data_IF_928444568789
#
_entry.id   IF_928444568789
#
_cell.length_a   1.000
_cell.length_b   1.000
_cell.length_c   1.000
_cell.angle_alpha   90.00
_cell.angle_beta   90.00
_cell.angle_gamma   90.00
#
_symmetry.space_group_name_H-M   'P 1'
#
loop_
_entity.id
_entity.type
_entity.pdbx_description
1 polymer ?
#
# COMPACT_ATOMS: atom_id res chain seq x y z
N UNK A 1 -9.97 -8.79 11.84
CA UNK A 1 -10.68 -8.23 13.33
C UNK A 1 -10.46 -6.65 13.01
N UNK A 2 -9.34 -6.09 12.43
CA UNK A 2 -9.16 -5.06 11.97
C UNK A 2 -9.80 -4.09 12.19
N UNK A 3 -11.71 -4.41 11.50
CA UNK A 3 -12.42 -3.61 10.74
C UNK A 3 -12.81 -3.10 12.12
N UNK A 4 -12.94 -3.86 13.73
CA UNK A 4 -13.99 -3.44 14.71
C UNK A 4 -12.95 -2.43 15.46
N UNK A 5 -11.92 -3.15 16.02
CA UNK A 5 -10.86 -2.40 16.88
C UNK A 5 -10.91 -1.13 15.88
N UNK A 6 -10.60 -0.63 14.56
CA UNK A 6 -10.17 0.45 13.86
C UNK A 6 -10.84 1.19 13.97
N UNK A 7 -12.27 0.67 13.72
CA UNK A 7 -13.97 1.56 14.15
C UNK A 7 -14.21 2.18 14.96
N UNK A 8 -13.17 1.36 16.86
CA UNK A 8 -13.43 1.78 17.87
C UNK A 8 -12.49 2.81 18.48
N UNK A 9 -10.95 2.43 18.02
CA UNK A 9 -9.87 3.77 17.45
C UNK A 9 -10.56 5.30 17.31
N UNK A 10 -11.62 4.87 15.53
CA UNK A 10 -11.86 6.44 14.99
C UNK A 10 -13.05 6.79 15.68
N UNK A 11 -13.96 6.24 16.93
CA UNK A 11 -14.67 6.46 17.49
C UNK A 11 -14.03 7.61 18.59
N UNK A 12 -13.13 7.17 19.12
CA UNK A 12 -12.31 7.26 19.95
C UNK A 12 -11.33 8.61 20.08
N UNK A 13 -11.52 9.44 18.82
CA UNK A 13 -10.78 10.31 17.67
C UNK A 13 -10.88 11.67 18.96
N UNK A 14 -9.59 12.41 19.00
CA UNK A 14 -9.98 13.46 19.28
C UNK A 14 -10.70 14.63 18.55
N UNK A 15 -11.69 15.36 19.42
CA UNK A 15 -12.72 16.03 19.32
C UNK A 15 -12.12 17.40 17.84
N UNK A 16 -13.03 17.55 16.97
CA UNK A 16 -12.12 18.19 15.86
C UNK A 16 -10.78 17.27 15.09
N UNK A 17 -10.51 16.40 15.53
CA UNK A 17 -9.58 15.62 14.30
C UNK A 17 -10.32 15.68 12.98
N UNK A 18 -9.97 16.17 11.87
CA UNK A 18 -10.43 15.92 10.72
C UNK A 18 -9.45 14.03 10.08
N UNK A 19 -10.92 13.68 9.90
CA UNK A 19 -10.97 12.36 8.87
C UNK A 19 -10.47 12.61 7.31
N UNK A 20 -9.16 11.94 7.24
CA UNK A 20 -9.02 12.11 6.10
C UNK A 20 -7.63 10.60 5.63
N UNK A 21 -7.24 10.68 4.47
CA UNK A 21 -6.64 8.98 4.01
C UNK A 21 -5.86 9.03 4.63
N UNK A 22 -4.64 10.28 5.48
CA UNK A 22 -3.56 10.06 6.10
C UNK A 22 -4.01 9.75 7.71
N UNK A 23 -5.05 10.53 8.21
CA UNK A 23 -5.24 10.22 9.48
C UNK A 23 -5.88 8.40 9.79
N UNK A 24 -6.41 8.18 8.82
CA UNK A 24 -6.84 6.87 8.53
C UNK A 24 -5.51 5.35 8.50
N UNK A 25 -5.35 6.34 7.47
CA UNK A 25 -3.76 5.36 7.52
C UNK A 25 -2.81 5.37 8.66
N UNK A 26 -2.50 6.37 9.60
CA UNK A 26 -2.21 6.41 11.32
C UNK A 26 -2.78 5.55 11.99
N UNK A 27 -4.38 5.39 12.37
CA UNK A 27 -5.07 4.71 13.01
C UNK A 27 -4.51 3.40 12.58
N UNK A 28 -4.62 2.84 11.42
CA UNK A 28 -3.99 1.51 10.70
C UNK A 28 -3.28 0.93 11.16
N UNK A 29 -2.35 1.82 10.77
CA UNK A 29 -0.68 1.50 11.73
C UNK A 29 -0.51 1.05 12.93
N UNK A 30 -1.20 2.40 13.70
CA UNK A 30 -1.27 2.20 14.99
C UNK A 30 -2.44 0.19 15.86
N UNK A 31 -2.87 0.32 14.83
CA UNK A 31 -3.80 -0.53 15.05
C UNK A 31 -2.64 -1.71 14.73
N UNK A 32 -1.91 -2.43 14.00
CA UNK A 32 -1.14 -3.48 13.37
C UNK A 32 0.22 -3.29 14.91
N UNK A 33 0.73 -2.05 15.54
CA UNK A 33 1.16 -2.53 16.43
C UNK A 33 0.52 -3.06 17.29
N UNK A 34 0.96 -4.70 17.30
CA UNK A 34 0.69 -5.77 18.75
C UNK A 34 1.71 -6.41 19.18
N UNK A 35 1.53 -7.51 19.84
CA UNK A 35 3.09 -8.24 20.78
C UNK A 35 3.63 -8.90 19.08
N UNK A 36 2.72 -9.37 18.53
CA UNK A 36 3.52 -9.94 17.73
C UNK A 36 3.94 -9.39 16.08
N UNK A 37 3.39 -8.29 15.47
CA UNK A 37 3.67 -7.34 14.75
C UNK A 37 3.81 -6.29 15.13
N UNK A 38 4.74 -5.58 14.38
CA UNK A 38 5.59 -4.41 14.38
C UNK A 38 5.32 -3.47 13.23
N UNK A 39 4.60 -2.23 12.97
CA UNK A 39 4.04 -1.22 12.48
C UNK A 39 4.94 0.21 12.50
N UNK A 40 5.31 0.70 11.56
CA UNK A 40 6.02 2.15 11.82
C UNK A 40 5.30 2.88 10.76
N UNK A 41 4.29 3.79 11.16
CA UNK A 41 4.26 5.06 9.93
C UNK A 41 5.03 6.36 9.63
N UNK A 42 5.37 6.41 8.87
CA UNK A 42 6.73 7.41 8.63
C UNK A 42 5.61 8.18 8.13
N UNK A 43 5.67 9.44 8.48
CA UNK A 43 5.16 10.75 7.90
C UNK A 43 6.46 11.15 6.74
N UNK A 44 5.47 11.32 5.91
CA UNK A 44 6.76 12.71 4.56
C UNK A 44 6.67 14.20 5.66
N UNK A 45 8.22 14.22 5.12
CA UNK A 45 9.01 15.47 5.54
C UNK A 45 8.60 16.59 4.96
N UNK A 46 9.62 16.41 3.79
CA UNK A 46 9.61 17.35 2.52
C UNK A 46 9.11 16.67 1.86
N UNK A 47 8.63 17.66 0.66
CA UNK A 47 7.64 17.57 -1.43
C UNK A 47 7.27 16.47 -1.51
N UNK A 48 6.50 16.65 -2.40
CA UNK A 48 5.32 16.06 -3.32
C UNK A 48 6.72 14.91 -3.76
N UNK A 49 6.20 13.22 -3.94
CA UNK A 49 7.35 12.88 -4.76
C UNK A 49 6.79 12.24 -6.49
N UNK A 50 6.97 13.42 -7.13
CA UNK A 50 6.95 13.24 -8.28
C UNK A 50 7.79 12.63 -9.30
N UNK A 51 7.20 11.58 -10.13
CA UNK A 51 7.70 11.06 -11.03
C UNK A 51 7.56 11.15 -12.79
N UNK A 52 8.54 11.35 -13.78
CA UNK A 52 7.44 11.13 -15.06
C UNK A 52 7.80 10.04 -15.52
N UNK A 53 6.92 10.18 -16.71
CA UNK A 53 6.74 8.56 -17.45
C UNK A 53 6.08 9.61 -18.73
N UNK A 54 6.59 8.30 -19.71
CA UNK A 54 5.72 8.52 -20.90
C UNK A 54 4.32 8.03 -21.20
N UNK A 55 3.48 8.44 -21.07
CA UNK A 55 1.86 8.14 -21.49
C UNK A 55 1.50 8.03 -22.76
N UNK A 56 0.52 6.48 -22.28
CA UNK A 56 0.18 6.26 -23.22
C UNK A 56 -1.11 6.82 -23.81
N UNK A 57 -1.95 7.51 -23.20
CA UNK A 57 -2.80 8.42 -23.28
C UNK A 57 -2.58 9.55 -23.74
N UNK A 58 -1.50 10.28 -23.60
CA UNK A 58 -0.87 11.55 -23.84
C UNK A 58 -0.04 10.97 -25.66
N UNK A 59 -0.31 9.79 -25.99
CA UNK A 59 0.74 9.47 -27.41
C UNK A 59 2.50 9.38 -27.24
N UNK A 60 2.68 9.17 -25.89
CA UNK A 60 4.03 8.88 -25.78
C UNK A 60 4.58 10.28 -25.16
N UNK A 61 3.85 11.32 -25.31
CA UNK A 61 4.47 12.78 -24.14
C UNK A 61 4.97 12.33 -22.89
N UNK A 62 5.70 13.13 -22.13
CA UNK A 62 6.04 12.90 -21.10
C UNK A 62 4.93 13.67 -19.75
N UNK A 63 4.26 13.06 -18.84
CA UNK A 63 3.77 13.20 -17.76
C UNK A 63 4.24 12.82 -16.66
N UNK A 64 3.82 13.92 -15.89
CA UNK A 64 4.67 14.39 -14.52
C UNK A 64 3.39 13.80 -13.62
N UNK A 65 3.52 13.11 -12.35
CA UNK A 65 2.53 12.59 -11.60
C UNK A 65 3.16 12.09 -10.09
N UNK A 66 2.49 12.10 -9.23
CA UNK A 66 3.30 11.78 -7.56
C UNK A 66 2.97 10.17 -7.44
N UNK A 67 4.25 9.48 -7.24
CA UNK A 67 4.61 8.25 -7.09
C UNK A 67 3.05 7.35 -6.95
N UNK A 68 2.69 7.92 -5.40
CA UNK A 68 1.36 7.16 -5.02
C UNK A 68 1.04 8.20 -3.78
N UNK A 69 0.41 7.91 -3.27
CA UNK A 69 0.49 8.61 -1.64
C UNK A 69 1.03 7.90 -0.37
N UNK A 70 1.30 6.30 -0.92
CA UNK A 70 1.98 5.69 0.29
C UNK A 70 2.88 4.54 0.05
N UNK A 71 3.85 3.63 0.37
CA UNK A 71 4.93 3.18 -0.11
C UNK A 71 4.26 2.22 1.66
N UNK A 72 3.91 0.83 1.45
CA UNK A 72 3.77 -0.18 2.28
C UNK A 72 4.94 -0.91 2.15
N UNK A 73 6.08 -0.95 3.26
CA UNK A 73 7.05 -2.29 3.57
C UNK A 73 6.42 -3.35 4.10
N UNK A 74 6.54 -4.72 3.67
CA UNK A 74 6.26 -5.49 4.49
C UNK A 74 7.30 -6.67 4.32
N UNK A 75 7.72 -7.06 5.57
CA UNK A 75 8.75 -7.88 5.79
C UNK A 75 8.04 -9.49 6.70
N UNK A 76 7.73 -10.40 6.06
CA UNK A 76 7.84 -11.71 6.92
C UNK A 76 9.31 -12.10 7.42
N UNK A 77 9.46 -12.55 8.71
CA UNK A 77 10.44 -13.01 9.04
C UNK A 77 10.79 -14.32 9.04
N UNK A 78 9.06 -15.16 8.65
CA UNK A 78 9.56 -16.64 8.76
C UNK A 78 10.08 -17.24 7.12
N UNK A 79 9.23 -16.36 6.28
CA UNK A 79 9.84 -16.12 4.75
C UNK A 79 11.03 -15.41 4.64
N UNK A 80 11.20 -14.62 5.77
CA UNK A 80 12.96 -14.06 5.23
C UNK A 80 12.61 -12.91 4.09
N UNK A 81 11.15 -12.46 3.21
CA UNK A 81 10.96 -11.95 2.31
C UNK A 81 10.41 -10.47 2.52
N UNK A 82 10.75 -9.36 1.58
CA UNK A 82 10.95 -8.34 1.72
C UNK A 82 9.80 -7.99 0.76
N UNK A 83 8.88 -7.02 1.50
CA UNK A 83 7.72 -6.71 -0.07
C UNK A 83 7.63 -5.29 -0.22
N UNK A 84 7.47 -4.58 -1.20
CA UNK A 84 6.93 -3.25 -1.83
C UNK A 84 5.34 -3.20 -2.26
N UNK A 85 4.83 -2.52 -1.58
CA UNK A 85 3.27 -1.97 -2.57
C UNK A 85 3.33 -0.09 -2.86
N UNK A 86 3.36 0.14 -3.61
CA UNK A 86 3.09 1.52 -3.82
C UNK A 86 1.36 1.52 -4.31
N UNK A 87 0.97 2.93 -2.86
CA UNK A 87 -0.63 2.97 -2.76
C UNK A 87 -1.11 4.39 -3.42
N UNK A 88 -1.79 4.49 -4.11
CA UNK A 88 -2.71 5.49 -4.12
C UNK A 88 -3.92 5.24 -3.29
N UNK A 89 -3.74 6.37 -2.43
CA UNK A 89 -5.55 6.54 -1.34
C UNK A 89 -6.54 6.93 -1.58
N UNK A 90 -7.36 6.74 -1.10
CA UNK A 90 -8.43 7.67 -1.70
C UNK A 90 -9.63 7.45 -0.34
N UNK A 91 -10.54 8.00 0.01
CA UNK A 91 -11.13 8.35 0.85
C UNK A 91 -12.71 8.75 -0.22
N UNK A 92 -13.71 7.75 0.17
CA UNK A 92 -14.88 8.09 -0.38
C UNK A 92 -15.96 8.01 0.96
N UNK A 93 -16.57 9.25 1.29
CA UNK A 93 -17.50 9.97 1.94
C UNK A 93 -18.93 9.41 2.10
N UNK A 94 -19.08 8.77 0.37
CA UNK A 94 -20.81 8.24 0.14
C UNK A 94 -20.20 6.72 1.00
N UNK A 95 -21.40 5.80 1.22
CA UNK A 95 -22.04 4.79 1.62
C UNK A 95 -21.78 4.12 -0.06
N UNK A 96 -20.61 2.81 0.23
CA UNK A 96 -20.26 1.84 -0.64
C UNK A 96 -21.06 1.21 -1.16
N UNK A 97 -21.66 0.82 -2.04
CA UNK A 97 -22.32 -0.02 -2.91
C UNK A 97 -22.05 -1.00 -3.45
N UNK A 98 -22.37 -2.29 -3.74
CA UNK A 98 -21.87 -3.66 -4.50
C UNK A 98 -20.58 -2.99 -5.83
N UNK A 99 -21.57 -2.58 -5.83
CA UNK A 99 -20.02 -1.36 -7.70
C UNK A 99 -19.91 -0.30 -7.05
N UNK A 100 -18.52 -0.14 -6.90
CA UNK A 100 -18.22 1.23 -6.44
C UNK A 100 -18.05 1.95 -7.16
N UNK A 101 -18.65 3.22 -7.69
CA UNK A 101 -17.49 3.97 -8.32
C UNK A 101 -16.78 5.18 -7.84
N UNK A 102 -15.52 5.69 -8.26
CA UNK A 102 -14.81 6.45 -7.41
C UNK A 102 -14.05 7.31 -8.68
N UNK A 103 -14.01 8.31 -8.33
CA UNK A 103 -13.01 9.41 -9.15
C UNK A 103 -11.72 9.27 -9.11
N UNK A 104 -10.99 9.03 -9.90
CA UNK A 104 -9.84 8.47 -10.40
C UNK A 104 -8.99 10.08 -10.98
N UNK A 105 -7.91 10.52 -10.77
CA UNK A 105 -6.71 10.96 -11.54
C UNK A 105 -6.50 9.77 -12.71
N UNK A 106 -7.04 10.09 -14.06
CA UNK A 106 -6.70 9.23 -15.49
C UNK A 106 -4.99 8.87 -15.71
N UNK A 107 -4.33 9.94 -15.65
CA UNK A 107 -2.53 9.99 -15.58
C UNK A 107 -2.24 8.58 -14.19
N UNK A 108 -2.73 9.11 -13.04
CA UNK A 108 -2.22 7.94 -11.81
C UNK A 108 -2.74 6.71 -11.87
N UNK A 109 -4.07 6.41 -12.82
CA UNK A 109 -4.31 5.30 -12.58
C UNK A 109 -3.64 4.32 -13.58
N UNK A 110 -3.03 5.20 -15.06
CA UNK A 110 -2.57 4.85 -16.06
C UNK A 110 -0.93 4.70 -15.56
N UNK A 111 -0.10 4.82 -14.78
CA UNK A 111 1.08 5.14 -13.84
C UNK A 111 1.05 3.97 -13.04
N UNK A 112 0.40 3.86 -12.76
CA UNK A 112 0.35 2.37 -11.43
C UNK A 112 -0.31 1.14 -12.33
N UNK A 113 -1.22 1.21 -13.56
CA UNK A 113 -1.43 0.16 -14.20
C UNK A 113 -0.69 -0.25 -15.02
N UNK A 114 -0.02 0.83 -16.30
CA UNK A 114 0.97 -0.08 -17.01
C UNK A 114 2.58 -0.13 -16.32
N UNK A 115 2.86 0.66 -14.82
CA UNK A 115 4.27 0.67 -14.76
C UNK A 115 5.24 0.50 -15.23
N UNK A 116 5.19 1.88 -15.88
CA UNK A 116 6.36 1.96 -16.74
C UNK A 116 7.87 2.59 -16.47
N UNK A 117 8.97 2.48 -16.79
CA UNK A 117 10.38 3.10 -16.23
C UNK A 117 9.55 4.66 -16.31
N UNK A 118 10.14 4.87 -14.69
CA UNK A 118 10.13 6.26 -14.43
C UNK A 118 11.20 7.15 -14.12
N UNK A 119 11.04 8.17 -14.28
CA UNK A 119 12.44 9.53 -14.05
C UNK A 119 12.22 10.11 -13.08
N UNK A 120 12.61 10.35 -12.06
CA UNK A 120 12.74 11.46 -10.63
C UNK A 120 13.07 12.62 -11.00
N UNK A 121 11.86 13.55 -10.72
CA UNK A 121 11.98 15.02 -11.19
C UNK A 121 12.79 15.65 -10.20
N UNK A 122 13.16 15.13 -9.12
CA UNK A 122 14.00 15.97 -8.40
C UNK A 122 15.59 15.09 -8.11
N UNK A 123 16.89 15.67 -8.38
CA UNK A 123 17.65 15.16 -8.13
C UNK A 123 18.25 14.89 -6.59
N UNK A 124 17.22 15.86 -5.61
CA UNK A 124 17.70 15.62 -4.41
C UNK A 124 16.78 14.38 -3.74
N UNK A 125 15.78 13.86 -4.30
CA UNK A 125 15.20 12.55 -4.03
C UNK A 125 14.95 11.41 -5.20
N UNK A 126 16.04 10.36 -5.02
CA UNK A 126 16.30 9.66 -5.87
C UNK A 126 15.13 8.24 -6.09
N UNK A 127 14.70 8.67 -7.22
CA UNK A 127 13.25 7.87 -7.14
C UNK A 127 14.01 6.50 -8.35
N UNK A 128 13.99 4.92 -7.59
CA UNK A 128 14.34 3.78 -8.76
C UNK A 128 14.02 4.20 -10.01
N UNK A 129 14.06 3.73 -11.59
CA UNK A 129 13.23 3.63 -12.78
C UNK A 129 12.37 2.94 -12.40
N UNK A 130 12.86 1.59 -11.85
CA UNK A 130 12.11 0.21 -12.11
C UNK A 130 11.31 0.21 -10.61
N UNK A 131 11.10 1.14 -9.67
CA UNK A 131 10.32 0.98 -8.63
C UNK A 131 9.23 0.38 -8.33
N UNK A 132 8.11 0.44 -9.32
CA UNK A 132 6.62 -0.23 -10.10
C UNK A 132 6.65 -1.49 -10.68
N UNK A 133 8.14 -1.91 -11.18
CA UNK A 133 8.22 -3.25 -11.90
C UNK A 133 9.76 -3.75 -12.22
N UNK A 134 10.31 -3.48 -10.63
CA UNK A 134 11.43 -4.68 -10.52
C UNK A 134 11.01 -5.96 -10.68
N UNK A 135 9.95 -6.48 -10.43
CA UNK A 135 9.23 -7.23 -10.49
C UNK A 135 8.11 -7.48 -11.34
N UNK A 136 7.64 -7.60 -12.37
CA UNK A 136 6.61 -7.68 -13.24
C UNK A 136 5.84 -8.77 -13.15
N UNK A 137 5.98 -9.93 -12.57
CA UNK A 137 5.32 -11.08 -12.22
C UNK A 137 4.32 -10.69 -11.20
N UNK A 138 4.20 -9.62 -10.63
CA UNK A 138 3.71 -9.20 -9.65
C UNK A 138 3.00 -7.61 -9.63
N UNK A 139 1.34 -7.79 -9.92
CA UNK A 139 0.77 -6.46 -10.38
C UNK A 139 0.16 -5.44 -8.91
N UNK A 140 0.67 -6.69 -7.37
CA UNK A 140 0.09 -5.71 -6.44
C UNK A 140 1.47 -4.65 -6.07
N UNK A 141 2.48 -4.46 -6.48
CA UNK A 141 3.46 -3.69 -6.57
C UNK A 141 2.77 -2.38 -6.46
N UNK A 142 1.95 -2.06 -7.32
CA UNK A 142 0.93 -1.04 -7.13
C UNK A 142 -0.39 -1.30 -7.12
N UNK A 143 -1.23 -0.04 -6.47
CA UNK A 143 -2.52 -0.47 -5.63
C UNK A 143 -3.53 0.52 -5.49
N UNK A 144 -4.35 0.49 -5.34
CA UNK A 144 -5.76 1.58 -4.99
C UNK A 144 -5.62 1.17 -3.36
N UNK A 145 -5.77 1.97 -2.38
CA UNK A 145 -6.58 1.32 -0.97
C UNK A 145 -7.30 2.78 -1.19
N UNK A 146 -8.88 2.77 -1.24
CA UNK A 146 -9.79 3.20 -0.89
C UNK A 146 -10.78 2.96 0.30
N UNK A 147 -10.50 3.56 1.36
CA UNK A 147 -11.50 4.14 2.45
C UNK A 147 -12.86 4.50 2.13
N UNK A 148 -13.75 3.44 2.62
CA UNK A 148 -15.36 4.47 2.89
C UNK A 148 -15.71 4.25 3.90
N UNK A 149 -16.91 4.71 3.71
CA UNK A 149 -18.08 4.62 4.63
C UNK A 149 -18.72 3.11 4.51
N UNK A 150 -18.78 2.46 5.38
CA UNK A 150 -19.96 1.19 5.17
C UNK A 150 -21.42 1.63 5.41
N UNK A 151 -21.48 2.35 6.33
CA UNK A 151 -23.24 2.29 6.91
C UNK A 151 -23.28 4.23 7.24
N UNK A 152 -24.53 4.65 7.92
CA UNK A 152 -24.79 5.70 7.73
C UNK A 152 -24.46 6.36 9.43
N UNK A 153 -24.32 5.24 10.27
CA UNK A 153 -23.09 5.58 11.59
C UNK A 153 -21.61 5.89 11.61
N UNK A 154 -21.65 6.15 10.23
CA UNK A 154 -19.55 6.15 9.86
C UNK A 154 -18.89 5.26 10.48
N UNK A 155 -19.12 3.88 10.33
CA UNK A 155 -18.54 3.14 9.93
C UNK A 155 -17.04 3.05 8.87
N UNK A 156 -16.37 3.11 9.12
CA UNK A 156 -15.21 3.08 7.78
C UNK A 156 -15.08 1.61 7.46
N UNK A 157 -14.74 1.37 6.33
CA UNK A 157 -13.71 -0.01 5.62
C UNK A 157 -13.21 0.23 4.91
N UNK A 158 -12.39 -0.96 3.95
CA UNK A 158 -11.27 -0.52 2.87
C UNK A 158 -11.34 -1.48 2.00
N UNK A 159 -11.35 -0.87 1.01
CA UNK A 159 -10.61 -1.70 -0.43
C UNK A 159 -9.43 -1.57 -0.61
N UNK A 160 -8.58 -2.58 -0.84
CA UNK A 160 -7.52 -2.20 -1.51
C UNK A 160 -7.45 -3.29 -2.99
N UNK A 161 -7.27 -3.06 -4.09
CA UNK A 161 -7.46 -3.53 -4.95
C UNK A 161 -5.81 -2.77 -6.25
N UNK A 162 -5.63 -3.92 -7.11
CA UNK A 162 -5.03 -3.03 -8.18
C UNK A 162 -5.55 -2.29 -9.25
N UNK A 163 -4.99 -1.72 -9.91
CA UNK A 163 -5.51 -0.11 -10.97
C UNK A 163 -5.95 -1.18 -11.81
N UNK A 164 -6.23 -2.73 -12.60
CA UNK A 164 -6.69 -3.33 -13.65
C UNK A 164 -7.92 -3.78 -13.21
N UNK A 165 -8.40 -3.78 -12.36
CA UNK A 165 -9.95 -3.79 -11.90
C UNK A 165 -10.70 -2.49 -11.59
N UNK A 166 -9.85 -1.63 -11.55
CA UNK A 166 -10.84 -0.32 -11.99
C UNK A 166 -10.53 0.12 -13.32
N UNK A 167 -11.78 0.05 -14.46
CA UNK A 167 -12.39 0.43 -15.72
C UNK A 167 -12.94 2.32 -15.78
N UNK A 168 -12.16 3.00 -16.70
CA UNK A 168 -13.14 3.97 -16.40
C UNK A 168 -14.24 4.01 -17.29
N UNK A 169 -15.52 4.92 -16.85
CA UNK A 169 -16.95 4.75 -17.00
C UNK A 169 -17.01 5.16 -18.63
N UNK A 170 -16.31 5.94 -18.82
CA UNK A 170 -16.09 6.66 -20.03
C UNK A 170 -14.63 6.63 -21.05
N UNK A 171 -14.90 6.55 -22.24
CA UNK A 171 -13.31 6.18 -23.20
C UNK A 171 -12.60 7.27 -22.71
N UNK A 172 -11.21 7.15 -22.77
CA UNK A 172 -9.85 7.75 -22.20
C UNK A 172 -9.59 8.50 -23.42
N UNK A 173 -10.47 9.06 -24.75
CA UNK A 173 -10.14 9.64 -25.51
C UNK A 173 -10.36 10.94 -25.99
N UNK A 174 -9.54 12.06 -26.46
CA UNK A 174 -9.18 13.45 -25.99
C UNK A 174 -9.20 13.83 -24.64
N UNK A 175 -8.63 13.41 -24.13
CA UNK A 175 -7.80 13.65 -22.27
C UNK A 175 -7.07 15.08 -22.77
N UNK A 176 -7.04 16.18 -23.01
CA UNK A 176 -6.55 16.84 -22.76
C UNK A 176 -5.87 17.09 -21.26
N UNK A 177 -4.06 17.72 -20.78
CA UNK A 177 -3.93 17.53 -19.76
C UNK A 177 -4.52 17.88 -18.41
N UNK A 178 -5.20 19.17 -19.06
CA UNK A 178 -6.13 19.94 -18.20
C UNK A 178 -7.61 18.89 -17.40
N UNK A 179 -8.35 17.80 -18.24
CA UNK A 179 -9.06 17.28 -18.08
C UNK A 179 -8.85 15.84 -17.81
N UNK A 180 -7.96 15.43 -16.64
CA UNK A 180 -7.54 14.68 -15.88
C UNK A 180 -8.46 13.37 -14.84
N UNK A 181 -9.42 13.95 -14.95
CA UNK A 181 -10.45 13.39 -13.80
C UNK A 181 -11.40 12.73 -14.51
N UNK A 182 -11.78 11.50 -14.24
CA UNK A 182 -13.01 10.21 -14.59
C UNK A 182 -13.53 9.90 -13.54
N UNK A 183 -15.26 9.60 -13.50
CA UNK A 183 -15.44 8.14 -12.70
C UNK A 183 -14.32 6.58 -13.56
N UNK A 184 -14.27 6.00 -12.18
CA UNK A 184 -14.01 4.19 -12.73
C UNK A 184 -14.63 3.81 -11.93
N UNK A 185 -14.93 2.41 -12.62
CA UNK A 185 -16.18 1.31 -11.78
C UNK A 185 -15.41 0.14 -11.49
N UNK A 186 -14.91 0.17 -9.79
CA UNK A 186 -14.45 -1.08 -9.47
C UNK A 186 -15.60 -2.47 -10.56
N UNK A 187 -14.71 -3.53 -10.94
CA UNK A 187 -14.77 -4.39 -11.20
C UNK A 187 -14.43 -5.55 -10.54
N UNK A 188 -15.39 -6.20 -9.71
CA UNK A 188 -15.20 -7.35 -8.74
C UNK A 188 -14.33 -8.67 -9.94
N UNK A 189 -13.65 -8.96 -9.39
CA UNK A 189 -12.58 -10.26 -10.15
C UNK A 189 -13.41 -11.70 -9.53
N UNK A 190 -13.39 -12.56 -10.75
CA UNK A 190 -13.58 -13.53 -10.36
C UNK A 190 -12.42 -14.87 -9.70
N UNK A 191 -11.41 -14.40 -9.65
CA UNK A 191 -10.37 -14.53 -9.03
C UNK A 191 -9.55 -13.27 -8.27
N UNK A 192 -9.05 -13.59 -6.87
CA UNK A 192 -8.30 -12.50 -6.13
C UNK A 192 -6.65 -12.14 -6.15
N UNK A 193 -6.37 -13.11 -7.15
CA UNK A 193 -4.98 -13.66 -7.35
C UNK A 193 -4.53 -14.98 -7.52
N UNK A 194 -2.92 -14.77 -7.45
CA UNK A 194 -2.81 -16.28 -7.56
C UNK A 194 -2.31 -16.79 -5.92
N UNK A 195 -1.56 -17.93 -5.60
CA UNK A 195 -1.37 -18.59 -4.61
C UNK A 195 -0.26 -17.39 -3.50
N UNK A 196 0.62 -16.49 -3.80
CA UNK A 196 1.70 -16.20 -3.31
C UNK A 196 1.36 -14.62 -3.15
N UNK A 197 0.19 -13.80 -4.02
CA UNK A 197 -0.29 -12.85 -4.55
C UNK A 197 -1.84 -12.40 -4.00
N UNK A 198 -1.93 -11.22 -3.70
CA UNK A 198 -3.21 -10.71 -3.76
C UNK A 198 -3.57 -9.97 -4.69
N UNK A 199 -4.41 -9.74 -5.50
CA UNK A 199 -4.88 -8.39 -6.04
C UNK A 199 -6.14 -7.39 -5.79
N UNK A 200 -6.61 -7.87 -4.80
CA UNK A 200 -8.01 -7.54 -4.03
C UNK A 200 -8.23 -8.00 -2.50
N UNK A 201 -8.57 -7.02 -1.51
CA UNK A 201 -9.15 -7.41 -0.47
C UNK A 201 -10.38 -6.24 -0.21
N UNK A 202 -11.00 -7.39 -0.15
CA UNK A 202 -13.08 -6.37 0.24
C UNK A 202 -13.51 -5.83 1.22
N UNK A 203 -12.60 -6.17 2.13
CA UNK A 203 -12.78 -5.44 3.14
C UNK A 203 -11.75 -5.12 4.33
N UNK A 204 -11.40 -4.31 5.49
CA UNK A 204 -9.99 -4.66 6.53
C UNK A 204 -9.30 -5.50 6.90
N UNK A 205 -10.51 -6.51 6.82
CA UNK A 205 -10.16 -7.74 7.64
C UNK A 205 -9.08 -8.60 6.84
N UNK A 206 -9.79 -8.59 5.03
CA UNK A 206 -9.01 -9.36 4.44
C UNK A 206 -7.72 -8.41 4.14
N UNK A 207 -7.79 -7.06 4.24
CA UNK A 207 -6.33 -6.72 3.54
C UNK A 207 -5.26 -6.78 4.63
N UNK A 208 -5.82 -7.13 6.11
CA UNK A 208 -5.01 -7.41 7.69
C UNK A 208 -4.70 -9.17 6.98
N UNK A 209 -5.30 -9.58 6.98
CA UNK A 209 -5.39 -11.34 6.26
C UNK A 209 -3.96 -11.27 5.35
N UNK A 210 -4.43 -10.51 4.07
CA UNK A 210 -3.35 -10.55 3.19
C UNK A 210 -2.01 -9.66 3.23
N UNK A 211 -2.22 -8.51 3.98
CA UNK A 211 -1.14 -7.94 4.39
C UNK A 211 0.04 -9.27 5.38
N UNK A 212 -0.53 -9.53 6.24
CA UNK A 212 0.41 -10.32 7.67
C UNK A 212 0.70 -11.79 6.76
N UNK A 213 -0.15 -12.22 5.38
CA UNK A 213 0.53 -13.31 5.02
C UNK A 213 1.56 -12.88 4.14
N UNK A 214 1.74 -11.74 4.16
CA UNK A 214 3.06 -11.21 3.18
C UNK A 214 2.66 -11.65 1.74
N UNK A 215 0.96 -11.41 0.84
CA UNK A 215 0.67 -11.64 0.44
C UNK A 215 0.37 -10.21 -1.37
N UNK A 216 0.71 -9.07 -0.03
CA UNK A 216 0.38 -7.51 -0.80
C UNK A 216 2.13 -7.10 -1.29
N UNK A 217 1.95 -6.53 -2.50
CA UNK A 217 3.25 -6.27 -2.92
C UNK A 217 3.79 -7.16 -3.83
N UNK A 218 5.56 -6.69 -4.73
CA UNK A 218 6.11 -7.55 -4.98
C UNK A 218 7.07 -7.81 -4.06
N UNK A 219 7.75 -9.11 -4.52
CA UNK A 219 9.07 -9.19 -3.49
C UNK A 219 10.33 -8.39 -3.98
N UNK A 220 11.13 -8.05 -3.22
CA UNK A 220 12.58 -7.37 -3.77
C UNK A 220 13.56 -8.51 -3.46
N UNK A 221 13.97 -8.89 -4.74
CA UNK A 221 14.84 -10.63 -4.96
C UNK A 221 15.92 -10.12 -5.01
N UNK A 222 16.27 -9.00 -6.13
CA UNK A 222 17.65 -8.93 -6.73
C UNK A 222 18.16 -7.48 -5.49
N UNK A 223 19.73 -7.99 -5.87
CA UNK A 223 20.63 -7.49 -5.04
C UNK A 223 21.05 -5.95 -4.72
N UNK A 224 20.79 -5.48 -5.77
CA UNK A 224 20.88 -4.00 -6.46
C UNK A 224 19.28 -3.53 -6.21
N UNK A 225 18.19 -3.95 -6.41
CA UNK A 225 17.06 -3.23 -6.26
C UNK A 225 17.11 -3.36 -4.53
N UNK A 226 17.45 -4.67 -3.58
CA UNK A 226 17.74 -4.59 -2.20
C UNK A 226 18.68 -3.40 -1.83
N UNK A 227 19.59 -3.27 -2.32
CA UNK A 227 20.68 -2.40 -1.38
C UNK A 227 19.65 -0.77 -1.37
N UNK A 228 19.14 -0.23 -2.96
CA UNK A 228 17.94 0.56 -2.83
C UNK A 228 17.08 0.65 -1.92
N UNK A 229 16.39 -0.29 -1.86
CA UNK A 229 15.39 0.10 -0.21
C UNK A 229 15.74 0.11 0.90
N UNK A 230 17.04 -0.87 1.12
CA UNK A 230 17.45 -0.72 2.48
C UNK A 230 18.34 0.63 2.65
N UNK A 231 19.05 1.30 1.47
CA UNK A 231 18.97 2.67 1.44
C UNK A 231 17.73 3.57 2.16
N UNK A 232 17.05 3.37 1.56
CA UNK A 232 15.42 4.19 1.60
C UNK A 232 14.93 3.76 3.38
N UNK A 233 15.15 2.41 3.47
CA UNK A 233 15.07 2.27 5.08
C UNK A 233 15.67 3.09 6.43
N UNK A 234 16.77 2.98 6.00
CA UNK A 234 18.10 3.60 6.59
C UNK A 234 17.46 5.01 6.98
N UNK A 235 17.31 5.66 6.06
CA UNK A 235 17.05 7.48 6.10
C UNK A 235 15.32 7.51 6.70
N UNK A 236 14.51 6.64 6.36
CA UNK A 236 13.64 6.57 7.19
C UNK A 236 13.92 6.33 8.99
N UNK A 237 14.84 5.94 8.77
CA UNK A 237 15.11 5.43 10.30
C UNK A 237 15.19 6.84 11.08
N UNK A 238 15.94 7.28 10.47
CA UNK A 238 16.88 8.41 11.14
C UNK A 238 15.75 9.74 11.30
N UNK A 239 15.02 9.98 10.54
CA UNK A 239 13.79 10.64 11.00
C UNK A 239 12.45 9.95 12.28
N UNK A 240 12.40 8.80 11.83
CA UNK A 240 11.27 8.16 12.85
C UNK A 240 11.98 8.22 14.18
N UNK A 241 13.92 8.46 14.10
CA UNK A 241 14.25 8.35 15.79
C UNK A 241 14.27 9.83 16.04
N UNK A 242 14.14 11.00 15.40
CA UNK A 242 13.92 12.10 15.22
C UNK A 242 12.59 12.52 15.91
N UNK A 243 11.67 12.10 15.34
CA UNK A 243 10.80 12.30 16.13
C UNK A 243 9.99 11.35 17.77
N UNK A 244 10.55 10.72 18.15
CA UNK A 244 10.63 10.43 19.16
C UNK A 244 9.30 9.26 19.52
N UNK A 245 8.57 8.19 18.26
CA UNK A 245 8.35 7.37 17.82
C UNK A 245 8.93 5.63 18.16
N UNK A 246 8.71 4.94 19.12
CA UNK A 246 8.84 3.65 18.81
C UNK A 246 9.77 3.05 18.08
N UNK A 247 10.97 3.14 17.64
CA UNK A 247 11.83 2.02 16.72
C UNK A 247 11.86 0.73 16.81
N UNK A 248 10.52 0.16 15.89
CA UNK A 248 10.76 -1.58 15.88
C UNK A 248 10.44 -1.87 14.56
N UNK A 249 9.94 -1.43 14.12
CA UNK A 249 9.80 -2.19 12.73
C UNK A 249 11.01 -2.21 11.33
N UNK A 250 11.26 -1.20 11.86
CA UNK A 250 12.47 -0.78 10.68
C UNK A 250 13.67 -1.03 10.99
N UNK A 251 14.68 -1.00 12.40
CA UNK A 251 15.32 -1.66 12.83
C UNK A 251 15.53 -3.05 12.54
N UNK A 252 13.96 -3.58 13.00
CA UNK A 252 14.16 -5.15 12.53
C UNK A 252 14.75 -5.55 11.33
N UNK A 253 13.92 -5.48 10.71
CA UNK A 253 14.17 -5.25 9.10
C UNK A 253 15.96 -4.85 8.29
N UNK A 254 16.30 -3.43 9.02
CA UNK A 254 17.88 -3.18 8.56
C UNK A 254 18.78 -4.32 9.69
N UNK A 255 18.53 -4.89 10.63
CA UNK A 255 18.96 -6.11 11.29
C UNK A 255 19.36 -7.78 10.70
N UNK A 256 17.95 -7.56 9.71
CA UNK A 256 18.01 -8.78 8.81
C UNK A 256 18.96 -8.89 7.70
N UNK A 257 19.26 -7.63 6.99
CA UNK A 257 19.65 -7.02 6.21
C UNK A 257 21.03 -6.34 6.76
N UNK A 258 21.55 -6.80 7.47
CA UNK A 258 22.70 -6.27 8.04
C UNK A 258 24.07 -6.47 7.28
N UNK A 259 24.22 -7.41 6.29
CA UNK A 259 25.23 -7.84 5.42
C UNK A 259 25.05 -6.98 4.24
N UNK A 260 23.95 -6.07 4.05
CA UNK A 260 23.71 -4.75 2.74
C UNK A 260 23.64 -3.83 3.60
N UNK A 261 23.34 -3.77 4.66
CA UNK A 261 22.92 -2.65 5.67
C UNK A 261 24.25 -1.55 5.86
N UNK A 262 25.64 -2.55 6.54
CA UNK A 262 26.62 -2.10 7.29
C UNK A 262 27.34 -1.62 5.95
N UNK A 263 27.29 -1.81 4.51
CA UNK A 263 27.82 -1.61 3.48
C UNK A 263 27.19 0.01 2.81
N UNK A 264 26.27 0.32 3.18
CA UNK A 264 25.34 1.54 3.00
C UNK A 264 25.64 2.57 3.84
N UNK A 265 26.69 3.55 3.73
CA UNK A 265 26.26 5.07 4.19
C UNK A 265 25.76 5.61 3.73
N UNK A 266 25.09 6.39 4.65
CA UNK A 266 23.99 7.74 4.61
C UNK A 266 24.50 8.90 5.22
N UNK A 267 24.54 10.07 4.63
CA UNK A 267 24.13 11.36 5.24
C UNK A 267 23.30 11.43 5.92
N UNK A 268 22.78 11.63 7.41
CA UNK A 268 21.95 11.49 8.36
C UNK A 268 21.27 12.92 8.07
N UNK A 269 22.12 13.94 7.83
CA UNK A 269 21.60 15.76 7.71
C UNK A 269 20.59 16.35 7.06
N UNK A 270 20.56 14.70 4.94
CA UNK A 270 19.65 15.34 4.18
C UNK A 270 18.62 14.25 4.79
N UNK A 271 17.89 15.01 4.70
CA UNK A 271 15.96 14.91 4.66
C UNK A 271 15.69 14.98 2.77
N UNK A 272 15.62 13.46 2.72
CA UNK A 272 15.48 12.89 1.43
C UNK A 272 13.84 12.61 1.44
N UNK A 273 13.38 13.85 1.83
CA UNK A 273 11.31 13.39 1.03
C UNK A 273 11.06 12.98 0.53
N UNK A 274 10.24 11.86 1.02
CA UNK A 274 9.85 10.58 0.26
C UNK A 274 8.00 10.34 0.64
N UNK A 275 7.77 9.34 -0.04
CA UNK A 275 5.62 9.49 -0.43
C UNK A 275 5.69 8.97 1.32
N UNK A 276 4.77 9.51 2.08
CA UNK A 276 4.57 8.75 3.53
C UNK A 276 4.33 6.90 3.43
N UNK A 277 4.91 6.63 4.06
CA UNK A 277 5.24 5.00 4.21
C UNK A 277 4.43 4.49 5.29
N UNK A 278 4.28 2.90 5.15
CA UNK A 278 3.91 2.14 6.17
C UNK A 278 4.89 1.02 6.71
N UNK A 279 5.75 0.77 7.14
CA UNK A 279 6.54 -0.35 7.49
C UNK A 279 5.95 -1.48 8.48
N UNK A 280 6.29 -2.53 7.73
CA UNK A 280 5.47 -3.63 8.98
C UNK A 280 6.18 -4.78 8.93
N UNK A 281 6.42 -5.65 10.03
CA UNK A 281 7.35 -6.85 10.41
C UNK A 281 5.94 -7.55 10.82
N UNK A 282 6.30 -8.80 10.09
CA UNK A 282 5.58 -9.75 10.35
C UNK A 282 5.87 -11.13 10.70
N UNK A 283 5.09 -12.13 11.32
CA UNK A 283 5.85 -13.79 10.69
C UNK A 283 3.98 -14.20 10.59
N UNK A 284 4.19 -15.00 9.68
CA UNK A 284 3.34 -15.14 8.65
C UNK A 284 2.70 -16.71 9.19
N UNK A 285 4.26 -17.41 9.66
CA UNK A 285 3.76 -18.94 9.91
C UNK A 285 2.95 -18.66 12.21
N UNK A 286 3.57 -17.16 12.36
CA UNK A 286 3.03 -17.38 14.02
C UNK A 286 1.66 -17.00 13.84
N UNK A 287 1.27 -15.81 12.37
CA UNK A 287 0.21 -15.35 12.79
C UNK A 287 -0.87 -16.38 11.91
N UNK A 288 -0.63 -17.71 11.26
CA UNK A 288 -1.26 -18.88 10.77
C UNK A 288 -1.78 -19.49 11.95
N UNK A 289 -1.10 -19.78 12.68
CA UNK A 289 -0.94 -20.41 14.18
C UNK A 289 -1.81 -19.93 14.73
N UNK A 290 -1.78 -18.54 15.44
CA UNK A 290 -2.72 -18.01 16.10
C UNK A 290 -3.64 -17.68 15.62
N UNK A 291 -4.18 -17.91 14.45
CA UNK A 291 -5.28 -17.55 13.78
C UNK A 291 -5.87 -19.08 13.79
N UNK A 292 -5.35 -20.06 13.38
CA UNK A 292 -5.86 -21.60 13.26
C UNK A 292 -6.20 -21.81 14.95
N UNK A 293 -5.94 -21.05 15.88
CA UNK A 293 -6.25 -21.70 17.43
C UNK A 293 -7.46 -20.28 18.00
N UNK A 294 -7.41 -19.71 17.54
CA UNK A 294 -8.54 -18.73 17.83
C UNK A 294 -9.54 -18.77 17.05
N UNK A 295 -9.18 -19.75 16.30
CA UNK A 295 -10.72 -20.14 14.67
C UNK A 295 -10.72 -21.36 14.93
N UNK A 296 -10.25 -22.68 14.99
CA UNK A 296 -10.47 -23.72 14.91
C UNK A 296 -10.96 -23.98 13.85
N UNK A 297 -10.34 -24.90 12.82
CA UNK A 297 -10.88 -25.13 11.68
C UNK A 297 -12.00 -24.35 11.04
N UNK A 298 -11.31 -23.81 10.34
CA UNK A 298 -12.45 -23.23 9.09
C UNK A 298 -13.04 -24.02 8.04
N UNK A 299 -14.03 -24.86 8.59
CA UNK A 299 -14.45 -25.84 7.31
C UNK A 299 -14.38 -25.33 5.94
N UNK A 300 -14.01 -26.17 5.20
CA UNK A 300 -14.04 -25.84 4.16
C UNK A 300 -15.19 -25.94 3.41
N UNK A 301 -15.55 -24.51 3.07
CA UNK A 301 -16.51 -24.21 2.68
C UNK A 301 -18.04 -24.91 1.50
N UNK A 302 -18.29 -25.51 2.19
CA UNK A 302 -19.25 -26.02 1.89
C UNK A 302 -20.44 -25.77 0.84
N UNK A 303 -20.29 -26.09 -0.91
CA UNK A 303 -21.00 -26.28 -1.67
C UNK A 303 -22.58 -25.67 -1.40
N UNK A 304 -23.21 -25.16 -1.63
CA UNK A 304 -24.66 -24.81 -1.61
C UNK A 304 -25.36 -26.36 -2.15
N UNK A 305 -25.49 -26.82 -1.15
CA UNK A 305 -26.49 -28.07 -1.75
C UNK A 305 -27.25 -27.66 -3.33
N UNK A 306 -27.61 -27.58 -4.80
CA UNK A 306 -28.46 -27.23 -5.37
C UNK A 306 -29.37 -28.51 -4.76
N UNK A 307 -30.57 -27.99 -4.86
CA UNK A 307 -32.24 -28.62 -4.40
C UNK A 307 -32.21 -29.22 -6.05
N UNK A 308 -32.10 -30.75 -6.47
CA UNK A 308 -32.85 -31.23 -7.37
C UNK A 308 -34.21 -31.27 -7.46
#
# INVERSE_FOLDING_TARGET
MMKNTFNAMLKNRPKGQKVNEIYLFRLMARYLNQTAIKCTFVKQIHAQYYVSYNSNILHGQSKRVELGDLQIFTYDRSKKELRICTLQAKYEKNIFRHHPSIVLNVFQWELLKDRPLVQAISKKYPVPSNILNFNFAYKSISAYGIFFLENAIGNVDFLYTIPEFLSSKRPLINLSRRRNKRTFQFNCPRKYGNGNEKHVSGNMNMFEKDLLQCKIGAPVIKKDDLKLIITLLKYMNVQVKKENDEQNAIDLILAEYKDISDDIVIDDTVDIGWSPAMVVVTDSLLYTSQVFQRYGEIEPYRRPKVRS
#
